data_IF_177027881426
#
_entry.id   IF_177027881426
#
_cell.length_a   1.000
_cell.length_b   1.000
_cell.length_c   1.000
_cell.angle_alpha   90.00
_cell.angle_beta   90.00
_cell.angle_gamma   90.00
#
_symmetry.space_group_name_H-M   'P 1'
#
loop_
_entity.id
_entity.type
_entity.pdbx_description
1 polymer ?
#
# COMPACT_ATOMS: atom_id res chain seq x y z
N UNK A 1 9.77 18.16 -6.06
CA UNK A 1 11.36 18.16 -6.68
C UNK A 1 11.44 17.52 -7.87
N UNK A 2 10.63 17.40 -8.73
CA UNK A 2 10.63 17.07 -10.54
C UNK A 2 11.41 17.83 -11.55
N UNK A 3 11.60 19.13 -11.14
CA UNK A 3 11.88 20.00 -11.51
C UNK A 3 13.70 19.98 -11.89
N UNK A 4 14.10 19.41 -10.50
CA UNK A 4 15.80 19.42 -10.04
C UNK A 4 16.29 18.47 -11.73
N UNK A 5 17.45 19.39 -12.30
CA UNK A 5 18.25 18.98 -13.28
C UNK A 5 19.96 19.07 -13.14
N UNK A 6 20.52 17.99 -13.09
CA UNK A 6 21.75 17.50 -13.00
C UNK A 6 22.66 16.46 -13.22
N UNK A 7 23.88 16.45 -13.49
CA UNK A 7 24.30 15.21 -13.30
C UNK A 7 24.80 14.44 -11.96
N UNK A 8 24.46 15.23 -11.20
CA UNK A 8 24.16 14.94 -9.27
C UNK A 8 23.01 14.45 -8.65
N UNK A 9 21.77 14.39 -9.95
CA UNK A 9 20.74 14.12 -9.39
C UNK A 9 19.99 12.71 -10.30
N UNK A 10 19.98 12.06 -8.96
CA UNK A 10 18.85 10.41 -9.46
C UNK A 10 17.16 10.50 -9.00
N UNK A 11 16.57 10.49 -9.84
CA UNK A 11 15.20 10.76 -9.43
C UNK A 11 14.88 9.41 -9.50
N UNK A 12 13.90 9.42 -8.65
CA UNK A 12 13.49 8.43 -8.01
C UNK A 12 12.00 8.12 -8.59
N UNK A 13 10.92 6.49 -8.79
CA UNK A 13 9.63 7.29 -9.41
C UNK A 13 8.74 6.84 -8.06
N UNK A 14 9.57 6.17 -6.97
CA UNK A 14 9.07 5.97 -5.41
C UNK A 14 9.81 6.37 -4.55
N UNK A 15 9.32 6.28 -3.48
CA UNK A 15 10.53 6.39 -1.83
C UNK A 15 11.05 5.43 -2.14
N UNK A 16 12.23 5.79 -1.95
CA UNK A 16 13.49 4.43 -1.38
C UNK A 16 13.08 3.99 -0.14
N UNK A 17 13.05 2.18 -0.17
CA UNK A 17 12.84 1.78 1.36
C UNK A 17 13.51 0.46 1.47
N UNK A 18 13.32 -0.45 2.96
CA UNK A 18 14.23 -1.22 3.01
C UNK A 18 13.76 -2.91 2.35
N UNK A 19 12.99 -2.64 2.09
CA UNK A 19 11.87 -4.14 1.69
C UNK A 19 12.47 -4.65 0.01
N UNK A 20 13.24 -5.66 0.29
CA UNK A 20 13.90 -6.22 -0.88
C UNK A 20 13.24 -7.38 -1.67
N UNK A 21 13.45 -7.73 -3.08
CA UNK A 21 12.59 -8.72 -3.69
C UNK A 21 12.87 -10.32 -3.08
N UNK A 22 13.93 -9.79 -2.45
CA UNK A 22 14.37 -11.15 -1.66
C UNK A 22 13.54 -11.82 -0.43
N UNK A 23 13.22 -10.25 0.25
CA UNK A 23 12.78 -10.85 1.51
C UNK A 23 11.17 -10.97 0.86
N UNK A 24 10.77 -10.68 -0.12
CA UNK A 24 9.22 -10.63 -0.51
C UNK A 24 8.93 -12.38 -1.10
N UNK A 25 10.06 -12.90 -1.76
CA UNK A 25 9.89 -13.69 -2.40
C UNK A 25 10.07 -15.08 -1.69
N UNK A 26 10.95 -15.00 -0.29
CA UNK A 26 10.96 -15.48 0.67
C UNK A 26 9.62 -15.60 1.85
N UNK A 27 9.13 -14.53 1.38
CA UNK A 27 7.86 -14.42 2.44
C UNK A 27 6.73 -15.29 1.75
N UNK A 28 6.48 -15.43 0.02
CA UNK A 28 6.12 -15.43 -0.47
C UNK A 28 5.50 -17.60 -0.47
N UNK A 29 6.84 -18.18 -0.60
CA UNK A 29 7.33 -19.50 -0.16
C UNK A 29 6.68 -19.61 1.23
N UNK A 30 6.73 -19.19 2.01
CA UNK A 30 5.74 -19.66 3.37
C UNK A 30 4.53 -19.19 3.12
N UNK A 31 4.08 -18.67 2.13
CA UNK A 31 2.34 -18.11 2.31
C UNK A 31 1.62 -19.51 1.84
N UNK A 32 0.56 -19.42 2.13
CA UNK A 32 -0.18 -20.13 2.75
C UNK A 32 -1.23 -20.26 1.19
N UNK A 33 -1.33 -20.84 0.32
CA UNK A 33 -2.45 -20.75 -1.10
C UNK A 33 -4.00 -20.43 -0.46
N UNK A 34 -4.22 -18.86 -0.13
CA UNK A 34 -5.40 -18.34 -0.09
C UNK A 34 -5.66 -17.34 -0.95
N UNK A 35 -6.48 -16.89 -1.57
CA UNK A 35 -7.51 -15.90 -2.09
C UNK A 35 -7.28 -15.17 -1.01
N UNK A 36 -6.18 -13.65 -0.89
CA UNK A 36 -6.80 -13.15 0.01
C UNK A 36 -6.30 -11.59 -0.06
N UNK A 37 -6.71 -11.17 0.58
CA UNK A 37 -6.70 -9.23 0.10
C UNK A 37 -5.94 -8.88 1.60
N UNK A 38 -4.58 -8.17 1.57
CA UNK A 38 -4.10 -7.32 2.18
C UNK A 38 -4.73 -5.67 2.30
N UNK A 39 -5.46 -5.37 3.17
CA UNK A 39 -5.85 -3.73 3.41
C UNK A 39 -4.58 -3.39 4.52
N UNK A 40 -4.31 -2.11 3.98
CA UNK A 40 -2.80 -1.54 4.45
C UNK A 40 -3.79 0.39 5.01
N UNK A 41 -3.37 0.44 6.41
CA UNK A 41 -4.03 1.91 7.02
C UNK A 41 -2.77 2.49 7.14
N UNK A 42 -2.62 3.98 6.73
CA UNK A 42 -1.80 4.86 6.92
C UNK A 42 -2.57 5.40 8.38
N UNK A 43 -2.43 6.86 7.62
CA UNK A 43 -2.71 7.51 9.10
C UNK A 43 -2.76 9.18 9.22
N UNK A 44 -3.04 9.93 10.15
CA UNK A 44 -3.41 11.30 9.97
C UNK A 44 -1.88 11.90 9.38
N UNK A 45 -1.94 12.99 9.00
CA UNK A 45 -0.89 13.86 8.38
C UNK A 45 -1.24 15.45 7.93
N UNK A 46 0.39 16.02 7.74
CA UNK A 46 -0.18 17.37 7.35
C UNK A 46 -1.03 17.52 5.93
N UNK A 47 -1.27 16.47 5.36
CA UNK A 47 -2.12 16.35 4.26
C UNK A 47 -3.50 15.98 4.21
N UNK A 48 -3.97 14.91 5.03
CA UNK A 48 -4.72 14.18 5.58
C UNK A 48 -5.26 14.22 6.89
N UNK A 49 -6.58 14.15 7.08
CA UNK A 49 -7.02 13.83 8.33
C UNK A 49 -7.36 12.52 8.62
N UNK A 50 -7.91 11.51 8.20
CA UNK A 50 -8.02 10.32 7.99
C UNK A 50 -8.87 10.23 9.72
N UNK A 51 -10.25 10.69 9.05
CA UNK A 51 -11.15 10.54 9.83
C UNK A 51 -12.20 9.23 9.96
N UNK A 52 -12.69 8.82 11.16
CA UNK A 52 -13.25 7.52 11.39
C UNK A 52 -14.40 7.72 10.33
N UNK A 53 -15.38 8.52 9.64
CA UNK A 53 -16.17 8.54 8.92
C UNK A 53 -16.09 7.94 7.77
N UNK A 54 -14.72 8.36 7.59
CA UNK A 54 -14.18 8.72 5.97
C UNK A 54 -13.68 7.26 5.82
N UNK A 55 -13.48 6.65 7.22
CA UNK A 55 -13.03 5.14 7.05
C UNK A 55 -14.08 4.02 7.03
N UNK A 56 -15.13 4.22 7.64
CA UNK A 56 -16.47 3.65 7.33
C UNK A 56 -16.99 3.56 6.03
N UNK A 57 -16.72 4.62 5.10
CA UNK A 57 -17.02 4.87 3.83
C UNK A 57 -16.24 3.51 3.11
N UNK A 58 -14.85 4.02 3.36
CA UNK A 58 -13.79 3.24 3.15
C UNK A 58 -14.37 1.26 2.86
N UNK A 59 -14.26 1.19 4.39
CA UNK A 59 -14.73 -0.33 4.42
C UNK A 59 -16.38 -1.25 4.20
N UNK A 60 -17.01 0.16 3.63
CA UNK A 60 -18.30 -0.20 3.39
C UNK A 60 -17.95 -0.63 1.93
N UNK A 61 -17.26 0.25 1.22
CA UNK A 61 -16.84 -0.46 -0.33
C UNK A 61 -16.47 -1.67 -0.66
N UNK A 62 -15.40 -2.03 0.71
CA UNK A 62 -14.20 -3.19 0.74
C UNK A 62 -15.29 -3.92 0.99
N UNK A 63 -16.39 -4.42 1.87
CA UNK A 63 -16.97 -5.17 2.26
C UNK A 63 -17.92 -6.02 1.39
N UNK A 64 -18.14 -4.86 0.34
CA UNK A 64 -18.88 -5.13 -0.87
C UNK A 64 -18.77 -5.00 -2.00
N UNK A 65 -17.18 -5.22 -2.49
CA UNK A 65 -16.57 -5.51 -3.35
C UNK A 65 -15.76 -6.81 -3.59
N UNK A 66 -15.04 -6.99 -2.03
CA UNK A 66 -14.06 -7.96 -2.31
C UNK A 66 -15.12 -9.02 -1.07
N UNK A 67 -15.38 -8.84 -0.21
CA UNK A 67 -14.93 -9.69 1.00
C UNK A 67 -15.83 -11.30 0.83
N UNK A 68 -16.99 -11.14 -0.70
CA UNK A 68 -17.50 -12.72 -0.37
C UNK A 68 -16.66 -13.13 -1.87
N UNK A 69 -15.63 -12.34 -2.36
CA UNK A 69 -14.32 -13.28 -3.58
C UNK A 69 -13.57 -13.71 -2.98
N UNK A 70 -13.05 -13.57 -1.45
CA UNK A 70 -12.00 -14.09 -0.65
C UNK A 70 -12.21 -14.92 0.13
N UNK A 71 -10.89 -15.48 0.49
CA UNK A 71 -11.28 -16.51 1.76
C UNK A 71 -10.54 -15.20 3.03
N UNK A 72 -9.55 -14.92 2.86
CA UNK A 72 -9.16 -13.96 3.84
C UNK A 72 -9.13 -12.31 3.68
N UNK A 73 -9.01 -11.49 4.40
CA UNK A 73 -8.56 -10.00 4.78
C UNK A 73 -7.85 -9.74 5.71
N UNK A 74 -6.47 -9.12 5.64
CA UNK A 74 -5.84 -8.79 6.54
C UNK A 74 -6.00 -7.39 6.20
N UNK A 75 -6.24 -6.86 7.63
CA UNK A 75 -6.17 -5.17 7.81
C UNK A 75 -5.06 -4.97 8.83
N UNK A 76 -3.74 -4.59 8.06
CA UNK A 76 -2.96 -4.03 8.30
C UNK A 76 -2.63 -2.48 9.04
N UNK A 77 -2.43 -1.85 10.49
CA UNK A 77 -2.42 -0.66 10.75
C UNK A 77 -0.64 0.03 10.72
N UNK A 78 -0.72 1.18 10.60
CA UNK A 78 0.30 1.91 10.81
C UNK A 78 0.53 2.50 12.31
N UNK A 79 1.42 2.93 12.19
CA UNK A 79 2.17 3.38 13.74
C UNK A 79 1.37 4.86 13.25
N UNK A 80 0.80 5.70 12.47
CA UNK A 80 -0.40 6.73 12.87
C UNK A 80 -1.91 6.25 12.81
N UNK A 81 -1.81 4.98 12.62
CA UNK A 81 -3.77 4.84 12.33
C UNK A 81 -4.22 5.02 13.70
N UNK A 82 -5.04 5.90 14.12
CA UNK A 82 -5.85 6.24 14.96
C UNK A 82 -6.49 5.10 15.77
N UNK A 83 -6.32 5.05 17.33
CA UNK A 83 -6.48 4.32 18.07
C UNK A 83 -8.73 3.61 18.35
N UNK A 84 -9.08 4.71 17.40
CA UNK A 84 -10.64 4.61 17.30
C UNK A 84 -10.95 4.22 16.06
N UNK A 85 -10.00 4.08 15.07
CA UNK A 85 -10.14 3.29 13.69
C UNK A 85 -9.73 1.92 13.82
N UNK A 86 -8.96 1.66 14.74
CA UNK A 86 -7.98 -0.28 15.11
C UNK A 86 -9.33 -0.67 15.74
N UNK A 87 -10.35 0.13 17.07
CA UNK A 87 -11.11 0.00 17.79
C UNK A 87 -12.22 -0.53 17.21
N UNK A 88 -12.74 0.26 16.39
CA UNK A 88 -14.13 0.20 15.33
C UNK A 88 -13.68 -0.81 14.44
N UNK A 89 -12.56 -1.44 13.90
CA UNK A 89 -12.11 -2.00 12.84
C UNK A 89 -12.19 -3.45 13.31
N UNK A 90 -11.65 -3.93 15.20
CA UNK A 90 -12.08 -4.99 15.88
C UNK A 90 -13.62 -5.22 16.49
N UNK A 91 -14.16 -4.26 16.58
CA UNK A 91 -15.81 -4.30 16.51
C UNK A 91 -16.29 -4.62 15.70
N UNK A 92 -16.35 -4.13 14.37
CA UNK A 92 -16.95 -4.26 13.05
C UNK A 92 -16.61 -5.96 12.84
N UNK A 93 -15.92 -6.11 13.33
CA UNK A 93 -15.18 -7.59 12.45
C UNK A 93 -15.05 -8.81 13.50
N UNK A 94 -15.85 -8.50 14.82
CA UNK A 94 -15.89 -9.03 15.88
C UNK A 94 -15.70 -10.84 15.83
N UNK A 95 -16.74 -11.02 14.67
CA UNK A 95 -17.41 -12.21 14.45
C UNK A 95 -17.27 -13.07 13.27
N UNK A 96 -16.21 -12.16 12.41
CA UNK A 96 -15.81 -12.34 11.23
C UNK A 96 -14.26 -13.21 10.82
N UNK A 97 -14.69 -14.60 10.81
CA UNK A 97 -13.07 -15.34 10.29
C UNK A 97 -12.49 -15.28 9.20
N UNK A 98 -13.25 -14.85 8.45
CA UNK A 98 -12.33 -14.22 7.47
C UNK A 98 -11.65 -12.71 7.36
N UNK A 99 -11.33 -12.16 8.81
CA UNK A 99 -10.83 -10.84 8.96
C UNK A 99 -10.36 -10.95 9.72
N UNK A 100 -8.77 -10.65 9.67
CA UNK A 100 -7.97 -10.36 10.32
C UNK A 100 -7.53 -8.72 10.82
N UNK A 101 -7.44 -8.61 11.73
CA UNK A 101 -6.91 -6.69 12.07
C UNK A 101 -5.81 -6.90 12.65
N UNK A 102 -4.70 -6.56 12.46
CA UNK A 102 -3.06 -6.65 12.92
C UNK A 102 -2.85 -5.14 13.13
N UNK A 103 -2.74 -5.21 14.63
CA UNK A 103 -2.62 -3.93 15.17
C UNK A 103 -1.09 -3.94 15.65
N UNK A 104 -0.47 -5.16 15.76
CA UNK A 104 1.09 -5.46 16.11
C UNK A 104 2.49 -4.73 15.74
N UNK A 105 2.17 -4.27 14.72
CA UNK A 105 3.30 -2.48 13.72
C UNK A 105 4.58 -4.13 13.60
N UNK A 106 4.11 -5.37 13.78
CA UNK A 106 4.97 -5.79 13.02
C UNK A 106 5.26 -5.96 11.90
N UNK A 107 6.99 -5.62 11.38
CA UNK A 107 7.59 -5.72 10.28
C UNK A 107 7.62 -7.03 9.06
N UNK A 108 7.62 -7.94 9.79
CA UNK A 108 7.38 -9.55 9.66
C UNK A 108 6.19 -9.79 9.36
N UNK A 109 5.18 -9.44 10.24
CA UNK A 109 3.83 -9.66 9.44
C UNK A 109 2.82 -8.46 8.59
N UNK A 110 3.61 -7.43 8.41
CA UNK A 110 3.51 -6.61 7.28
C UNK A 110 4.10 -7.14 6.08
N UNK A 111 5.16 -7.40 5.70
CA UNK A 111 6.09 -8.03 4.46
C UNK A 111 5.44 -9.59 4.11
N UNK A 112 4.96 -10.29 5.16
CA UNK A 112 4.17 -11.30 5.02
C UNK A 112 2.69 -11.25 4.31
N UNK A 113 2.13 -9.95 4.94
CA UNK A 113 0.91 -9.56 4.68
C UNK A 113 0.93 -9.32 3.08
N UNK A 114 1.35 -8.27 2.73
CA UNK A 114 2.05 -7.83 1.49
C UNK A 114 2.69 -8.89 0.56
N UNK A 115 3.36 -9.89 0.66
CA UNK A 115 3.68 -10.75 -0.23
C UNK A 115 3.10 -12.25 -0.38
N UNK A 116 2.06 -12.26 0.62
CA UNK A 116 0.47 -13.20 0.17
C UNK A 116 -0.72 -12.47 -0.34
N UNK A 117 -0.77 -11.33 -0.31
CA UNK A 117 -1.96 -11.17 -1.31
C UNK A 117 -1.93 -11.31 -2.45
N UNK A 118 -3.11 -11.34 -2.84
CA UNK A 118 -3.76 -11.69 -4.08
C UNK A 118 -4.13 -10.15 -4.62
N UNK A 119 -4.48 -9.33 -3.58
CA UNK A 119 -4.51 -7.59 -4.62
C UNK A 119 -4.56 -6.96 -3.07
N UNK A 120 -3.96 -6.00 -3.04
CA UNK A 120 -3.26 -5.10 -1.91
C UNK A 120 -4.39 -3.62 -2.20
N UNK A 121 -5.16 -3.48 -1.09
CA UNK A 121 -5.72 -2.27 -0.84
C UNK A 121 -5.14 -1.24 0.12
N UNK A 122 -5.09 -0.01 -0.29
CA UNK A 122 -4.02 1.17 0.38
C UNK A 122 -4.51 2.20 0.97
N UNK A 123 -4.63 3.24 1.98
CA UNK A 123 -4.92 4.57 1.93
C UNK A 123 -3.89 5.68 1.01
N UNK A 124 -4.34 6.07 0.50
CA UNK A 124 -3.87 7.47 -0.07
C UNK A 124 -2.57 8.09 0.27
N UNK A 125 -2.73 8.34 1.60
CA UNK A 125 -1.82 9.41 2.22
C UNK A 125 -0.39 8.68 2.43
N UNK A 126 0.21 7.24 2.23
CA UNK A 126 1.65 6.94 2.63
C UNK A 126 2.33 6.49 1.27
N UNK A 127 2.84 7.81 0.48
CA UNK A 127 4.20 7.33 -0.74
C UNK A 127 4.75 6.30 -0.48
N UNK A 128 5.60 6.23 0.96
CA UNK A 128 6.30 5.12 1.41
C UNK A 128 5.59 3.98 1.09
N UNK A 129 4.67 3.91 2.45
CA UNK A 129 3.90 2.28 1.76
C UNK A 129 3.18 1.53 0.80
N UNK A 130 2.57 3.03 -0.20
CA UNK A 130 2.83 2.50 -1.78
C UNK A 130 3.85 1.95 -2.72
N UNK A 131 4.69 2.90 -2.24
CA UNK A 131 6.19 2.38 -2.89
C UNK A 131 6.56 0.80 -2.26
N UNK A 132 6.76 0.76 -1.60
CA UNK A 132 6.51 -0.84 -0.38
C UNK A 132 5.64 -1.50 -1.17
N UNK A 133 4.74 -1.64 -1.46
CA UNK A 133 3.78 -2.47 -1.72
C UNK A 133 3.93 -2.42 -3.81
N UNK A 134 3.96 -1.81 -4.38
CA UNK A 134 4.84 -1.60 -5.49
C UNK A 134 5.48 -2.68 -5.72
N UNK A 135 6.86 -3.03 -4.78
CA UNK A 135 7.43 -3.88 -5.04
C UNK A 135 7.23 -5.64 -5.17
N UNK A 136 5.80 -5.84 -5.15
CA UNK A 136 5.51 -7.42 -4.84
C UNK A 136 4.89 -7.36 -6.44
N UNK A 137 4.70 -6.13 -7.19
CA UNK A 137 3.81 -7.07 -8.02
C UNK A 137 2.46 -7.37 -8.35
N UNK A 138 1.78 -7.27 -6.74
CA UNK A 138 0.82 -7.39 -6.82
C UNK A 138 -0.05 -5.91 -7.33
N UNK A 139 -1.68 -6.21 -7.73
CA UNK A 139 -2.46 -5.27 -7.78
C UNK A 139 -3.12 -4.37 -6.82
N UNK A 140 -2.65 -2.98 -6.98
CA UNK A 140 -2.86 -2.37 -5.62
C UNK A 140 -4.25 -0.90 -6.25
N UNK A 141 -5.00 -1.64 -5.10
CA UNK A 141 -6.34 -0.08 -5.40
C UNK A 141 -5.81 1.06 -4.15
N UNK A 142 -6.23 1.85 -4.73
CA UNK A 142 -6.07 3.42 -3.75
C UNK A 142 -7.92 3.46 -3.50
N UNK A 143 -7.89 3.80 -1.98
CA UNK A 143 -8.66 4.11 -1.23
C UNK A 143 -8.19 5.52 -1.20
N UNK A 144 -8.88 6.47 -1.76
CA UNK A 144 -8.20 8.06 -2.24
C UNK A 144 -9.31 8.02 -0.50
N UNK A 145 -8.38 9.35 0.35
CA UNK A 145 -8.51 10.26 1.35
C UNK A 145 -9.01 11.68 0.54
N UNK A 146 -9.91 12.26 1.48
CA UNK A 146 -9.67 14.08 1.40
C UNK A 146 -8.86 14.46 1.75
N UNK A 147 -8.04 15.67 0.87
CA UNK A 147 -7.09 16.31 1.37
C UNK A 147 -7.89 17.52 1.90
N UNK A 148 -6.99 17.66 3.33
CA UNK A 148 -6.85 18.80 3.91
C UNK A 148 -6.99 19.97 3.25
N UNK A 149 -5.41 20.02 2.84
CA UNK A 149 -5.09 21.06 2.07
C UNK A 149 -4.22 20.51 0.68
N UNK A 150 -3.74 21.77 -0.52
CA UNK A 150 -2.65 21.40 -1.62
C UNK A 150 -1.88 20.31 -1.19
N UNK A 151 -2.27 18.76 -2.12
CA UNK A 151 -1.16 17.71 -1.70
C UNK A 151 -0.93 17.10 -3.36
N UNK A 152 -0.43 18.78 -3.90
CA UNK A 152 -0.08 18.59 -5.58
C UNK A 152 1.51 17.01 -5.19
N UNK A 153 2.29 17.11 -4.15
CA UNK A 153 2.88 16.22 -4.43
C UNK A 153 2.64 14.70 -4.32
N UNK A 154 1.38 14.18 -3.72
CA UNK A 154 0.71 12.93 -3.13
C UNK A 154 0.20 12.60 -4.64
N UNK A 155 -0.97 13.67 -5.36
CA UNK A 155 -1.31 13.94 -6.87
C UNK A 155 -0.51 13.15 -7.49
N UNK A 156 0.56 13.92 -7.91
CA UNK A 156 1.59 13.83 -8.87
C UNK A 156 2.29 12.58 -9.04
N UNK A 157 2.31 12.07 -7.53
CA UNK A 157 2.71 10.20 -7.21
C UNK A 157 1.93 9.60 -7.77
N UNK A 158 0.25 9.88 -7.36
CA UNK A 158 -0.67 8.60 -7.37
C UNK A 158 -0.84 8.61 -9.47
N UNK A 159 -0.64 9.82 -9.81
CA UNK A 159 -0.91 9.81 -11.46
C UNK A 159 0.28 9.19 -12.08
N UNK A 160 1.36 9.35 -11.41
CA UNK A 160 2.67 8.39 -11.79
C UNK A 160 2.53 6.95 -11.81
N UNK A 161 2.03 7.14 -10.70
CA UNK A 161 1.67 5.00 -10.06
C UNK A 161 0.94 5.10 -10.97
N UNK A 162 -0.32 5.81 -11.30
CA UNK A 162 -1.50 4.97 -12.65
C UNK A 162 -1.18 4.93 -13.75
N UNK A 163 -0.11 5.84 -13.84
CA UNK A 163 0.83 5.59 -15.15
C UNK A 163 1.39 4.10 -15.62
N UNK A 164 2.10 3.79 -14.54
CA UNK A 164 2.77 2.99 -14.35
C UNK A 164 1.78 1.70 -14.52
N UNK A 165 0.58 1.52 -14.20
CA UNK A 165 -0.28 0.58 -14.13
C UNK A 165 -0.09 -0.20 -12.83
N UNK A 166 0.50 0.39 -12.46
CA UNK A 166 0.89 -0.07 -10.39
C UNK A 166 -0.21 0.42 -9.34
N UNK A 167 -0.77 1.54 -9.40
CA UNK A 167 -2.59 1.35 -8.59
C UNK A 167 -3.96 1.50 -9.85
N UNK A 168 -4.53 1.50 -8.81
CA UNK A 168 -6.00 1.78 -9.38
C UNK A 168 -6.86 2.23 -8.18
N UNK A 169 -8.46 3.19 -8.67
CA UNK A 169 -8.82 3.58 -7.78
C UNK A 169 -10.00 2.59 -7.08
N UNK A 170 -10.34 2.42 -5.55
CA UNK A 170 -10.81 1.34 -4.92
C UNK A 170 -12.34 1.04 -6.16
N UNK A 171 -12.51 2.16 -6.81
CA UNK A 171 -13.50 1.79 -6.63
C UNK A 171 -13.30 1.42 -8.85
N UNK A 172 -12.87 0.95 -8.85
CA UNK A 172 -12.83 0.57 -10.72
C UNK A 172 -12.75 -1.45 -10.93
N UNK A 173 -13.65 -1.32 -11.65
CA UNK A 173 -13.70 -2.61 -12.05
C UNK A 173 -13.21 -3.66 -12.58
N UNK A 174 -12.11 -3.96 -12.92
CA UNK A 174 -10.93 -4.14 -13.32
C UNK A 174 -9.88 -5.25 -11.88
N UNK A 175 -10.22 -6.23 -12.10
CA UNK A 175 -10.44 -7.06 -11.43
C UNK A 175 -8.44 -8.15 -11.29
N UNK A 176 -8.12 -7.76 -12.25
CA UNK A 176 -6.97 -8.27 -12.50
C UNK A 176 -6.25 -7.48 -14.05
N UNK A 177 -4.85 -6.79 -13.22
CA UNK A 177 -3.85 -6.57 -14.23
C UNK A 177 -2.60 -7.11 -13.58
N UNK A 178 -1.59 -6.32 -14.55
CA UNK A 178 -0.23 -6.82 -14.26
C UNK A 178 1.06 -5.58 -14.14
N UNK A 179 1.92 -5.37 -13.70
CA UNK A 179 2.73 -4.51 -13.91
C UNK A 179 4.11 -4.88 -13.45
N UNK A 180 5.21 -4.25 -13.94
CA UNK A 180 6.24 -4.47 -13.67
C UNK A 180 6.73 -4.10 -11.96
N UNK A 181 7.29 -5.02 -11.19
CA UNK A 181 7.12 -4.47 -9.75
C UNK A 181 8.62 -3.61 -9.79
N UNK A 182 8.32 -2.18 -9.08
CA UNK A 182 9.16 -1.33 -8.83
C UNK A 182 10.19 -1.65 -7.71
N UNK A 183 11.46 -1.79 -8.05
CA UNK A 183 12.76 -2.02 -7.12
C UNK A 183 13.54 -0.22 -7.18
N UNK A 184 12.89 0.38 -6.64
CA UNK A 184 13.67 1.93 -6.47
C UNK A 184 15.33 1.44 -5.86
N UNK A 185 14.87 1.44 -4.64
CA UNK A 185 16.14 1.34 -3.89
C UNK A 185 17.11 0.55 -4.33
N UNK A 186 17.32 -0.75 -5.03
CA UNK A 186 18.30 -1.19 -6.00
C UNK A 186 18.73 -0.75 -7.26
N UNK A 187 17.87 -0.12 -7.95
CA UNK A 187 17.78 1.00 -8.93
C UNK A 187 18.93 1.87 -9.17
N UNK A 188 18.67 2.56 -7.85
CA UNK A 188 19.55 4.03 -7.10
C UNK A 188 20.66 3.44 -6.92
N UNK A 189 20.33 2.26 -6.02
CA UNK A 189 22.19 1.80 -5.55
C UNK A 189 23.08 1.77 -6.70
N UNK A 190 22.33 1.05 -7.60
CA UNK A 190 23.09 0.98 -8.86
C UNK A 190 23.82 1.98 -9.68
N UNK A 191 22.67 2.81 -10.07
CA UNK A 191 22.97 3.94 -10.67
C UNK A 191 24.46 4.74 -10.23
N UNK A 192 23.99 4.72 -8.65
CA UNK A 192 25.44 5.27 -7.36
C UNK A 192 26.50 4.92 -7.51
N UNK A 193 26.82 3.32 -8.15
CA UNK A 193 28.19 2.82 -7.84
C UNK A 193 28.51 3.06 -9.35
N UNK A 194 27.90 3.51 -10.75
CA UNK A 194 28.24 4.07 -11.62
C UNK A 194 28.71 4.92 -11.86
N UNK A 195 28.45 5.83 -10.65
CA UNK A 195 28.85 7.66 -10.67
C UNK A 195 30.40 7.50 -9.94
N UNK A 196 30.13 6.74 -8.79
CA UNK A 196 31.73 7.04 -7.96
C UNK A 196 32.78 6.40 -8.35
N UNK A 197 32.51 4.99 -9.29
CA UNK A 197 33.87 4.82 -9.74
C UNK A 197 34.26 5.42 -11.36
#
# INVERSE_FOLDING_TARGET
HDSLKGENIIKSKGAIHYISNEEIEMARQNAKSKNSITVVLGGPNQYYSFSLEELKAIFHRIDNFFLDTVDEVKIISSRRTPEEVINFLKEKYLNNSKIVVDSSLSRQNYVQALAEAKKIIMTSDSISMISEAATTGTPIYLAQLKAKKNDYRFNKFVELFKSLNITKDLDTNEEHWTYDKLYETKRIAEMLKTKII
#
